data_IF_094006891105
#
_entry.id   IF_094006891105
#
_cell.length_a   1.000
_cell.length_b   1.000
_cell.length_c   1.000
_cell.angle_alpha   90.00
_cell.angle_beta   90.00
_cell.angle_gamma   90.00
#
_symmetry.space_group_name_H-M   'P 1'
#
loop_
_entity.id
_entity.type
_entity.pdbx_description
1 polymer ?
#
# COMPACT_ATOMS: atom_id res chain seq x y z
N UNK A 1 8.13 -20.90 -15.34
CA UNK A 1 7.84 -21.08 -13.81
C UNK A 1 6.97 -19.92 -13.71
N UNK A 2 5.28 -20.19 -13.68
CA UNK A 2 4.54 -18.74 -13.45
C UNK A 2 4.90 -18.40 -12.11
N UNK A 3 5.06 -16.74 -11.57
CA UNK A 3 5.35 -16.81 -10.05
C UNK A 3 4.18 -17.00 -9.75
N UNK A 4 3.39 -17.22 -8.35
CA UNK A 4 2.29 -17.43 -7.94
C UNK A 4 1.94 -16.37 -7.29
N UNK A 5 1.41 -15.29 -7.64
CA UNK A 5 0.73 -13.99 -7.05
C UNK A 5 -0.30 -13.82 -5.90
N UNK A 6 -0.09 -13.82 -4.79
CA UNK A 6 -1.06 -14.23 -3.45
C UNK A 6 -1.34 -12.23 -3.83
N UNK A 7 -3.19 -12.18 -3.82
CA UNK A 7 -3.76 -11.00 -3.62
C UNK A 7 -4.67 -10.78 -2.64
N UNK A 8 -4.68 -9.86 -1.76
CA UNK A 8 -6.08 -10.12 -0.62
C UNK A 8 -6.24 -8.41 -1.08
N UNK A 9 -7.64 -7.95 -1.42
CA UNK A 9 -8.06 -6.60 -1.49
C UNK A 9 -9.49 -6.65 -1.09
N UNK A 10 -9.97 -5.28 -0.02
CA UNK A 10 -10.95 -5.21 0.44
C UNK A 10 -11.20 -3.70 0.69
N UNK A 11 -12.70 -3.01 0.24
CA UNK A 11 -12.48 -1.58 0.88
C UNK A 11 -11.97 -1.44 -0.62
N UNK A 12 -11.44 -1.71 -1.75
CA UNK A 12 -11.11 -1.26 -2.91
C UNK A 12 -11.10 -1.78 -4.31
N UNK A 13 -10.88 -1.41 -5.16
CA UNK A 13 -10.76 -2.00 -6.32
C UNK A 13 -9.57 -1.94 -7.03
N UNK A 14 -9.25 -2.73 -8.12
CA UNK A 14 -8.15 -2.84 -9.16
C UNK A 14 -8.18 -2.38 -10.42
N UNK A 15 -7.74 -1.91 -11.19
CA UNK A 15 -8.24 -1.28 -12.31
C UNK A 15 -7.55 -2.97 -13.39
N UNK A 16 -6.65 -3.17 -12.85
CA UNK A 16 -6.25 -4.62 -13.28
C UNK A 16 -5.19 -6.23 -12.18
N UNK A 17 -5.65 -6.90 -12.44
CA UNK A 17 -5.05 -8.16 -11.70
C UNK A 17 -3.90 -7.60 -10.73
N UNK A 18 -3.15 -7.23 -11.21
CA UNK A 18 -1.95 -7.02 -10.57
C UNK A 18 -1.61 -5.62 -9.67
N UNK A 19 -2.79 -4.46 -9.68
CA UNK A 19 -2.14 -3.34 -9.26
C UNK A 19 -1.91 -2.07 -10.22
N UNK A 20 -2.40 -1.99 -11.16
CA UNK A 20 -2.27 -0.49 -11.91
C UNK A 20 -2.83 0.58 -11.45
N UNK A 21 -4.25 0.86 -11.49
CA UNK A 21 -4.75 1.86 -10.70
C UNK A 21 -5.44 1.39 -9.49
N UNK A 22 -5.53 2.12 -8.22
CA UNK A 22 -6.31 1.65 -6.99
C UNK A 22 -7.62 3.01 -7.19
N UNK A 23 -8.77 2.52 -6.72
CA UNK A 23 -10.17 3.01 -6.35
C UNK A 23 -10.71 2.47 -5.12
N UNK A 24 -11.39 3.81 -4.49
CA UNK A 24 -12.02 3.44 -3.37
C UNK A 24 -13.40 2.31 -4.08
N UNK A 25 -13.43 1.51 -3.15
CA UNK A 25 -14.70 0.68 -3.67
C UNK A 25 -15.97 1.62 -3.68
N UNK A 26 -16.05 2.12 -2.20
CA UNK A 26 -17.38 3.11 -1.87
C UNK A 26 -17.64 4.40 -2.71
N UNK A 27 -16.48 5.45 -2.97
CA UNK A 27 -16.73 6.35 -3.86
C UNK A 27 -16.18 6.29 -5.35
N UNK A 28 -15.51 5.28 -5.31
CA UNK A 28 -15.04 5.11 -6.94
C UNK A 28 -14.20 5.74 -7.37
N UNK A 29 -13.60 6.81 -6.44
CA UNK A 29 -12.71 7.44 -6.90
C UNK A 29 -11.02 6.80 -6.74
N UNK A 30 -10.38 7.64 -7.78
CA UNK A 30 -9.49 7.38 -7.80
C UNK A 30 -8.01 7.36 -6.35
N UNK A 31 -7.63 6.54 -6.01
CA UNK A 31 -7.15 6.67 -4.98
C UNK A 31 -5.40 6.62 -4.53
N UNK A 32 -4.96 5.94 -5.86
CA UNK A 32 -3.30 5.91 -6.35
C UNK A 32 -3.21 4.97 -7.13
N UNK A 33 -1.65 4.22 -7.58
CA UNK A 33 -1.41 3.45 -8.24
C UNK A 33 -0.39 2.58 -7.91
N UNK A 34 -0.20 1.54 -8.51
CA UNK A 34 0.74 0.22 -8.01
C UNK A 34 2.24 -0.17 -9.15
N UNK A 35 2.75 0.30 -8.80
CA UNK A 35 3.65 -0.25 -10.14
C UNK A 35 4.02 -1.54 -10.31
N UNK A 36 3.16 -2.23 -10.71
CA UNK A 36 3.77 -3.96 -10.95
C UNK A 36 4.58 -4.20 -11.13
N UNK A 37 5.79 -3.59 -11.63
CA UNK A 37 7.12 -4.38 -12.32
C UNK A 37 8.23 -4.14 -10.84
N UNK A 38 8.01 -2.98 -9.83
CA UNK A 38 8.75 -2.66 -9.07
C UNK A 38 8.89 -3.16 -7.88
N UNK A 39 8.17 -4.31 -7.09
CA UNK A 39 8.01 -4.78 -5.88
C UNK A 39 7.81 -6.10 -5.72
N UNK A 40 8.18 -7.14 -4.72
CA UNK A 40 7.91 -8.25 -4.24
C UNK A 40 6.41 -8.20 -3.43
N UNK A 41 6.82 -7.33 -2.49
CA UNK A 41 5.26 -7.42 -1.94
C UNK A 41 4.73 -6.07 -1.49
N UNK A 42 3.87 -5.68 -1.67
CA UNK A 42 2.89 -4.30 -1.06
C UNK A 42 1.98 -4.72 -0.13
N UNK A 43 1.76 -3.78 0.78
CA UNK A 43 0.52 -3.77 1.74
C UNK A 43 0.33 -2.45 1.82
N UNK A 44 -0.92 -1.89 1.19
CA UNK A 44 -1.48 -0.11 1.65
C UNK A 44 -2.66 -0.56 1.99
N UNK A 45 -2.83 0.03 3.31
CA UNK A 45 -4.12 0.39 3.70
C UNK A 45 -4.34 2.14 3.85
N UNK A 46 -5.67 2.24 3.44
CA UNK A 46 -5.81 3.46 2.97
C UNK A 46 -7.54 3.85 4.27
N UNK A 47 -7.16 5.22 4.32
CA UNK A 47 -8.84 5.77 4.88
C UNK A 47 -8.92 6.92 3.42
N UNK A 48 -10.32 6.53 2.93
CA UNK A 48 -10.57 7.45 1.55
C UNK A 48 -11.39 9.29 2.31
N UNK A 49 -11.48 10.31 1.81
CA UNK A 49 -12.07 11.28 1.85
C UNK A 49 -13.67 10.85 1.81
N UNK A 50 -14.14 10.03 1.54
CA UNK A 50 -15.43 9.72 1.74
C UNK A 50 -15.92 8.71 3.02
N UNK A 51 -14.77 8.90 3.91
CA UNK A 51 -14.96 7.68 5.08
C UNK A 51 -14.45 6.33 5.10
N UNK A 52 -14.58 5.56 3.63
CA UNK A 52 -14.14 4.26 3.23
C UNK A 52 -12.94 3.80 3.60
N UNK A 53 -12.48 2.96 4.47
CA UNK A 53 -11.40 2.09 4.91
C UNK A 53 -10.85 1.09 3.85
N UNK A 54 -9.77 1.34 2.73
CA UNK A 54 -9.26 0.25 1.77
C UNK A 54 -8.37 -0.50 2.15
N UNK A 55 -7.95 -2.00 1.44
CA UNK A 55 -6.85 -2.46 1.88
C UNK A 55 -6.08 -3.12 0.47
N UNK A 56 -4.90 -3.27 0.49
CA UNK A 56 -4.50 -3.77 -0.87
C UNK A 56 -3.05 -4.25 -0.37
N UNK A 57 -3.31 -6.10 -0.40
CA UNK A 57 -2.17 -6.77 0.23
C UNK A 57 -1.57 -7.65 -1.24
N UNK A 58 -0.62 -7.42 -2.17
CA UNK A 58 -0.02 -8.41 -3.28
C UNK A 58 1.26 -8.75 -2.80
N UNK A 59 1.10 -9.88 -2.82
CA UNK A 59 2.93 -10.93 -2.73
C UNK A 59 3.29 -11.39 -4.07
N UNK A 60 4.39 -11.49 -4.49
CA UNK A 60 5.12 -11.96 -5.42
C UNK A 60 6.06 -12.75 -5.49
N UNK A 61 6.16 -14.25 -5.06
CA UNK A 61 6.58 -15.56 -4.78
C UNK A 61 6.21 -16.26 -3.66
N UNK A 62 6.83 -17.14 -3.07
CA UNK A 62 6.96 -17.99 -2.16
C UNK A 62 7.07 -17.27 -0.66
N UNK A 63 5.83 -17.56 0.02
CA UNK A 63 5.76 -16.79 1.55
C UNK A 63 5.95 -15.82 2.49
N UNK A 64 5.26 -15.56 3.90
CA UNK A 64 4.46 -13.79 3.94
C UNK A 64 5.41 -14.43 5.28
N UNK A 65 6.52 -14.59 5.45
CA UNK A 65 7.42 -14.95 6.92
C UNK A 65 7.87 -14.13 7.38
N UNK A 66 8.62 -12.92 6.42
CA UNK A 66 9.72 -11.88 7.28
C UNK A 66 9.11 -10.91 7.38
N UNK A 67 8.15 -10.13 6.88
CA UNK A 67 7.60 -9.03 7.25
C UNK A 67 7.28 -8.49 8.87
N UNK A 68 8.78 -8.48 9.37
CA UNK A 68 9.04 -8.51 10.70
C UNK A 68 10.09 -7.25 11.42
N UNK A 69 10.15 -6.55 10.50
CA UNK A 69 10.81 -5.38 10.78
C UNK A 69 10.32 -4.15 10.73
N UNK A 70 10.02 -3.26 11.30
CA UNK A 70 9.54 -1.87 11.23
C UNK A 70 11.06 -1.21 10.90
N UNK A 71 11.13 -1.34 9.45
CA UNK A 71 12.19 -0.48 8.81
C UNK A 71 11.37 0.86 8.63
N UNK A 72 11.68 2.14 10.02
CA UNK A 72 11.55 3.28 10.35
C UNK A 72 12.04 4.29 8.73
N UNK A 73 12.01 3.16 7.51
CA UNK A 73 12.84 3.94 6.06
C UNK A 73 11.72 4.27 4.87
N UNK A 74 11.54 5.40 5.26
CA UNK A 74 10.83 5.85 4.22
C UNK A 74 11.10 6.11 2.56
N UNK A 75 10.86 5.48 1.47
CA UNK A 75 10.84 5.39 0.13
C UNK A 75 11.35 7.35 0.25
N UNK A 76 11.82 7.51 -1.53
CA UNK A 76 12.26 9.04 -1.78
C UNK A 76 10.76 9.05 -2.62
N UNK A 77 9.92 10.43 -2.23
CA UNK A 77 8.90 10.68 -2.72
C UNK A 77 9.50 12.04 -3.66
N UNK A 78 8.82 11.77 -4.72
CA UNK A 78 9.20 12.66 -6.49
C UNK A 78 7.44 13.62 -6.58
N UNK A 79 7.71 14.24 -7.46
CA UNK A 79 7.05 14.76 -8.07
C UNK A 79 5.25 13.96 -7.96
N UNK A 80 4.09 14.38 -7.40
CA UNK A 80 3.02 14.06 -7.43
C UNK A 80 2.89 12.75 -6.68
N UNK A 81 3.13 12.75 -5.14
CA UNK A 81 3.34 12.27 -4.70
C UNK A 81 4.00 10.56 -5.15
N UNK A 82 4.73 10.13 -6.14
CA UNK A 82 5.11 8.99 -6.43
C UNK A 82 6.25 8.46 -5.14
N UNK A 83 6.21 7.15 -4.72
CA UNK A 83 7.20 6.92 -4.14
C UNK A 83 7.78 5.61 -5.02
N UNK A 84 9.41 6.18 -5.04
CA UNK A 84 9.94 5.71 -5.94
C UNK A 84 11.53 4.80 -4.53
N UNK A 85 11.66 3.38 -5.35
CA UNK A 85 12.94 3.00 -4.11
C UNK A 85 14.22 3.87 -4.39
N UNK A 86 14.81 3.95 -3.27
CA UNK A 86 15.81 4.95 -2.68
C UNK A 86 17.25 4.20 -3.64
N UNK A 87 17.17 2.87 -3.57
CA UNK A 87 18.71 1.94 -4.19
C UNK A 87 18.50 1.92 -5.68
N UNK A 88 17.00 2.10 -6.44
CA UNK A 88 17.35 1.43 -7.55
C UNK A 88 16.45 2.68 -8.59
N UNK A 89 15.86 3.43 -7.67
CA UNK A 89 15.14 4.73 -8.60
C UNK A 89 13.54 4.51 -9.05
N UNK A 90 13.54 3.19 -8.96
CA UNK A 90 12.20 2.22 -9.69
C UNK A 90 10.79 3.08 -9.23
N UNK A 91 9.79 3.69 -9.59
CA UNK A 91 8.55 3.66 -9.19
C UNK A 91 8.06 2.52 -8.51
N UNK A 92 7.45 2.75 -7.49
CA UNK A 92 6.94 1.69 -6.15
C UNK A 92 5.33 1.76 -6.57
N UNK A 93 4.68 3.06 -5.96
CA UNK A 93 3.40 2.84 -6.03
C UNK A 93 3.39 4.48 -6.04
N UNK A 94 2.30 5.47 -6.08
CA UNK A 94 1.51 6.76 -5.87
C UNK A 94 0.23 6.41 -5.31
N UNK A 95 0.07 7.54 -4.19
CA UNK A 95 -0.99 8.32 -4.08
C UNK A 95 -1.83 9.38 -4.24
N UNK A 96 -3.44 9.73 -4.32
CA UNK A 96 -3.51 10.54 -4.65
C UNK A 96 -4.32 11.57 -3.15
N UNK A 97 -3.36 12.96 -3.01
CA UNK A 97 -3.50 13.37 -1.90
C UNK A 97 -4.87 13.97 -1.50
N UNK A 98 -5.23 14.33 -2.61
CA UNK A 98 -7.11 15.39 -2.13
C UNK A 98 -8.07 13.78 -1.88
N UNK A 99 -7.64 12.41 -2.51
CA UNK A 99 -8.57 11.45 -2.18
C UNK A 99 -8.68 10.04 -0.73
N UNK A 100 -7.34 10.81 -0.28
CA UNK A 100 -6.77 10.18 1.29
C UNK A 100 -6.82 11.25 2.16
N UNK A 101 -7.85 10.79 3.29
CA UNK A 101 -7.31 11.15 4.39
C UNK A 101 -6.26 10.86 4.83
N UNK A 102 -5.82 9.50 5.20
CA UNK A 102 -4.80 8.81 5.60
C UNK A 102 -4.37 7.53 5.24
N UNK A 103 -2.98 7.31 5.16
CA UNK A 103 -2.76 5.54 4.23
C UNK A 103 -1.35 5.28 5.01
N UNK A 104 -1.13 4.16 5.25
CA UNK A 104 -0.09 3.53 5.81
C UNK A 104 0.02 2.33 4.45
N UNK A 105 1.65 2.23 4.26
CA UNK A 105 2.46 1.37 3.41
C UNK A 105 3.45 0.27 4.44
N UNK A 106 3.17 -0.71 3.82
CA UNK A 106 4.74 -1.64 3.49
C UNK A 106 4.70 -1.89 2.70
N UNK A 107 6.39 -1.61 1.59
CA UNK A 107 6.39 -2.15 0.31
C UNK A 107 8.31 -2.68 0.25
N UNK A 108 8.06 -3.79 -0.20
CA UNK A 108 9.64 -4.40 -0.36
C UNK A 108 9.65 -4.16 -2.04
N UNK A 109 10.32 -3.52 -2.74
CA UNK A 109 10.97 -3.41 -4.00
C UNK A 109 11.67 -4.83 -4.30
N UNK A 110 11.79 -4.99 -5.85
CA UNK A 110 12.24 -5.86 -6.53
C UNK A 110 13.97 -6.25 -6.20
N UNK A 111 14.63 -5.09 -6.07
CA UNK A 111 15.76 -4.90 -5.44
C UNK A 111 16.12 -5.36 -3.80
N UNK A 112 15.28 -5.37 -3.06
CA UNK A 112 15.22 -6.14 -2.26
C UNK A 112 15.39 -5.12 -0.95
N UNK A 113 14.96 -3.90 -1.26
CA UNK A 113 14.67 -2.93 -0.30
C UNK A 113 13.12 -2.52 0.15
N UNK A 114 12.86 -2.86 1.52
CA UNK A 114 12.20 -2.76 2.24
C UNK A 114 11.65 -1.22 3.15
N UNK A 115 10.61 -0.58 2.65
CA UNK A 115 10.19 0.57 3.36
C UNK A 115 8.74 0.27 4.42
N UNK A 116 8.75 1.49 5.49
CA UNK A 116 7.54 1.28 5.74
C UNK A 116 7.32 2.75 6.05
N UNK A 117 5.91 2.84 6.33
CA UNK A 117 5.39 4.96 6.57
C UNK A 117 5.70 4.76 8.64
N UNK A 118 6.64 5.17 8.83
CA UNK A 118 5.88 5.43 10.27
C UNK A 118 4.92 5.70 10.44
N UNK A 119 4.31 5.46 11.86
CA UNK A 119 3.15 5.68 11.85
C UNK A 119 2.89 7.08 12.49
N UNK A 120 2.50 8.51 12.02
CA UNK A 120 2.99 9.29 12.45
C UNK A 120 1.51 9.51 13.11
N UNK A 121 1.30 9.70 14.36
CA UNK A 121 0.26 9.80 15.04
C UNK A 121 -0.06 11.07 15.06
N UNK A 122 -0.86 11.30 13.38
CA UNK A 122 -2.29 12.08 13.85
C UNK A 122 -3.20 11.88 14.33
N UNK A 123 -3.32 12.72 15.23
CA UNK A 123 -4.72 12.43 16.23
C UNK A 123 -5.99 11.62 15.58
N UNK A 124 -5.91 11.42 14.35
CA UNK A 124 -7.24 10.58 13.34
C UNK A 124 -6.67 9.35 12.82
N UNK A 125 -5.65 8.87 13.26
CA UNK A 125 -5.17 7.93 12.56
C UNK A 125 -5.35 6.36 13.51
N UNK A 126 -5.87 6.89 15.13
CA UNK A 126 -5.98 5.65 15.77
C UNK A 126 -7.17 4.91 15.50
N UNK A 127 -7.86 5.66 14.63
CA UNK A 127 -9.14 4.73 14.24
C UNK A 127 -8.70 3.83 13.09
N UNK A 128 -8.07 4.38 12.49
CA UNK A 128 -7.98 3.13 11.28
C UNK A 128 -7.09 2.51 11.57
N UNK A 129 -6.14 2.31 12.89
CA UNK A 129 -5.49 1.08 13.65
C UNK A 129 -6.29 0.42 14.38
N UNK A 130 -7.49 0.87 14.56
CA UNK A 130 -8.77 0.01 15.36
C UNK A 130 -9.09 -0.58 14.48
N UNK A 131 -9.93 0.17 13.33
CA UNK A 131 -10.08 -0.73 12.31
C UNK A 131 -9.33 -1.67 11.73
N UNK A 132 -8.22 -1.68 11.82
CA UNK A 132 -7.46 -2.63 10.91
C UNK A 132 -7.44 -3.88 12.11
N UNK A 133 -7.16 -3.61 13.70
CA UNK A 133 -7.41 -4.68 14.50
C UNK A 133 -8.58 -5.20 14.17
N UNK A 134 -9.90 -4.73 14.46
CA UNK A 134 -11.25 -5.47 14.14
C UNK A 134 -10.97 -6.66 12.91
N UNK A 135 -10.69 -5.82 12.16
CA UNK A 135 -10.62 -6.67 10.92
C UNK A 135 -9.52 -7.42 10.72
N UNK A 136 -8.91 -7.93 12.03
CA UNK A 136 -7.88 -8.70 11.83
C UNK A 136 -8.46 -10.12 13.04
N UNK A 137 -9.53 -9.89 13.74
CA UNK A 137 -10.49 -10.41 14.71
C UNK A 137 -11.32 -11.70 13.96
N UNK A 138 -12.00 -10.96 12.91
CA UNK A 138 -13.17 -11.32 12.19
C UNK A 138 -12.71 -12.98 10.90
#
# INVERSE_FOLDING_TARGET
MAKRTIRKVSGARLLHANGSMVFCENCEKVVGSINQMSYKYINLIFLCTCGNCGRIEISRGKNKNDISVQLNKMPSIRRKGVCCCTKCDTPLFSTVENALQNYFFFVECNCGEKYDTKPTFDKRLGETMELYKKLKEE
#
